data_IF_791001213367
#
_entry.id   IF_791001213367
#
_cell.length_a   1.000
_cell.length_b   1.000
_cell.length_c   1.000
_cell.angle_alpha   90.00
_cell.angle_beta   90.00
_cell.angle_gamma   90.00
#
_symmetry.space_group_name_H-M   'P 1'
#
loop_
_entity.id
_entity.type
_entity.pdbx_description
1 polymer ?
#
# COMPACT_ATOMS: atom_id res chain seq x y z
N UNK A 1 15.91 20.90 30.74
CA UNK A 1 15.82 21.18 29.06
C UNK A 1 14.86 19.22 29.35
N UNK A 2 13.64 19.38 29.19
CA UNK A 2 13.12 17.87 29.35
C UNK A 2 13.62 16.80 28.61
N UNK A 3 14.05 15.91 28.47
CA UNK A 3 14.26 14.90 27.55
C UNK A 3 13.19 14.29 27.09
N UNK A 4 12.08 14.53 26.00
CA UNK A 4 11.03 14.12 25.91
C UNK A 4 11.59 13.55 24.20
N UNK A 5 12.04 12.39 24.79
CA UNK A 5 12.30 11.06 23.41
C UNK A 5 11.29 10.38 23.74
N UNK A 6 9.89 10.87 22.56
CA UNK A 6 9.16 10.26 22.59
C UNK A 6 9.28 8.32 23.10
N UNK A 7 8.42 7.68 23.71
CA UNK A 7 8.62 6.38 24.53
C UNK A 7 8.95 5.63 22.99
N UNK A 8 9.75 4.61 23.24
CA UNK A 8 9.86 3.61 22.06
C UNK A 8 8.43 2.77 21.72
N UNK A 9 7.71 3.20 22.75
CA UNK A 9 6.38 2.21 22.51
C UNK A 9 5.88 3.39 21.14
N UNK A 10 6.01 4.82 20.96
CA UNK A 10 5.41 5.32 19.35
C UNK A 10 5.68 4.86 18.28
N UNK A 11 6.95 4.80 18.94
CA UNK A 11 7.75 4.78 17.41
C UNK A 11 7.50 3.00 16.62
N UNK A 12 6.99 1.90 17.63
CA UNK A 12 7.23 0.30 17.19
C UNK A 12 4.90 1.12 16.87
N UNK A 13 4.44 1.87 17.74
CA UNK A 13 2.82 1.79 16.92
C UNK A 13 3.21 2.45 15.40
N UNK A 14 3.78 3.44 15.42
CA UNK A 14 3.99 4.65 14.58
C UNK A 14 4.42 3.45 13.33
N UNK A 15 5.42 2.77 13.44
CA UNK A 15 5.77 1.58 12.43
C UNK A 15 4.80 0.54 11.75
N UNK A 16 3.74 0.36 12.79
CA UNK A 16 2.72 -1.07 12.66
C UNK A 16 1.29 0.12 11.95
N UNK A 17 0.97 1.05 12.32
CA UNK A 17 0.35 2.03 11.66
C UNK A 17 0.79 2.12 9.82
N UNK A 18 1.79 2.39 9.89
CA UNK A 18 2.48 2.87 8.48
C UNK A 18 2.47 1.23 7.61
N UNK A 19 2.82 0.04 8.48
CA UNK A 19 2.67 -1.09 8.09
C UNK A 19 1.42 -1.43 7.16
N UNK A 20 0.15 -0.99 8.65
CA UNK A 20 -1.19 -1.48 8.06
C UNK A 20 -1.64 -0.44 7.11
N UNK A 21 -1.19 0.93 7.28
CA UNK A 21 -2.00 1.84 6.12
C UNK A 21 -1.49 1.30 4.74
N UNK A 22 0.13 0.77 4.28
CA UNK A 22 0.37 0.36 3.21
C UNK A 22 -0.18 -1.22 3.02
N UNK A 23 0.25 -2.06 3.92
CA UNK A 23 -0.45 -3.67 3.49
C UNK A 23 -1.79 -3.68 3.65
N UNK A 24 -2.80 -3.87 4.41
CA UNK A 24 -4.19 -3.54 4.47
C UNK A 24 -4.51 -3.03 3.47
N UNK A 25 -4.25 -2.11 3.17
CA UNK A 25 -5.04 -1.13 2.24
C UNK A 25 -4.82 -2.08 0.82
N UNK A 26 -3.83 -2.35 0.10
CA UNK A 26 -3.05 -2.98 -0.67
C UNK A 26 -3.93 -4.01 -1.69
N UNK A 27 -4.72 -4.90 -0.88
CA UNK A 27 -5.69 -5.97 -1.35
C UNK A 27 -7.05 -5.12 -1.55
N UNK A 28 -7.35 -4.32 -0.79
CA UNK A 28 -8.66 -3.48 -1.21
C UNK A 28 -8.26 -2.91 -2.36
N UNK A 29 -7.52 -2.11 -2.54
CA UNK A 29 -7.05 -1.12 -3.97
C UNK A 29 -7.22 -2.76 -5.06
N UNK A 30 -6.31 -3.39 -4.87
CA UNK A 30 -6.36 -4.20 -5.83
C UNK A 30 -7.91 -5.00 -6.37
N UNK A 31 -8.14 -5.67 -5.45
CA UNK A 31 -9.86 -5.84 -5.34
C UNK A 31 -10.91 -4.87 -6.00
N UNK A 32 -11.27 -3.82 -5.59
CA UNK A 32 -11.78 -2.51 -6.32
C UNK A 32 -11.18 -2.45 -7.21
N UNK A 33 -9.98 -2.07 -8.19
CA UNK A 33 -9.63 -1.98 -9.04
C UNK A 33 -10.08 -3.11 -10.24
N UNK A 34 -10.30 -4.74 -9.77
CA UNK A 34 -10.62 -5.81 -10.71
C UNK A 34 -12.22 -5.70 -10.63
N UNK A 35 -12.79 -5.54 -9.45
CA UNK A 35 -14.41 -5.34 -9.52
C UNK A 35 -15.28 -3.82 -10.13
N UNK A 36 -14.12 -2.71 -10.81
CA UNK A 36 -14.51 -1.83 -11.17
C UNK A 36 -15.11 -1.50 -12.63
N UNK A 37 -16.25 -1.87 -12.86
CA UNK A 37 -17.03 -2.01 -14.60
C UNK A 37 -16.77 -0.11 -14.87
N UNK A 38 -16.00 0.37 -15.71
CA UNK A 38 -16.17 1.92 -15.62
C UNK A 38 -17.47 1.88 -16.48
N UNK A 39 -18.19 3.10 -16.61
CA UNK A 39 -19.18 3.54 -17.44
C UNK A 39 -18.46 3.82 -19.07
N UNK A 40 -19.46 3.66 -20.01
CA UNK A 40 -19.13 4.27 -21.33
C UNK A 40 -18.57 5.26 -21.30
N UNK A 41 -17.64 5.90 -22.10
CA UNK A 41 -17.81 7.03 -22.00
C UNK A 41 -18.10 7.91 -23.85
N UNK A 42 -18.78 8.15 -24.08
CA UNK A 42 -19.37 8.83 -25.63
C UNK A 42 -18.18 9.16 -26.33
N UNK A 43 -16.92 10.40 -25.60
CA UNK A 43 -15.68 10.83 -25.79
C UNK A 43 -15.25 10.05 -26.14
N UNK A 44 -14.86 8.60 -25.68
CA UNK A 44 -13.84 7.14 -26.56
C UNK A 44 -14.43 7.08 -27.69
N UNK A 45 -15.95 7.35 -27.89
CA UNK A 45 -15.96 6.42 -29.03
C UNK A 45 -15.83 7.59 -30.40
N UNK A 46 -15.80 8.72 -30.61
CA UNK A 46 -16.22 9.98 -31.45
C UNK A 46 -14.33 9.22 -32.30
N UNK A 47 -14.84 9.92 -33.83
CA UNK A 47 -13.53 9.02 -34.52
C UNK A 47 -12.35 9.89 -34.39
N UNK A 48 -12.63 11.00 -34.00
CA UNK A 48 -10.96 11.79 -33.65
C UNK A 48 -10.42 11.45 -32.61
N UNK A 49 -10.55 10.66 -31.76
CA UNK A 49 -9.89 9.92 -30.40
C UNK A 49 -9.60 8.55 -31.02
N UNK A 50 -10.58 7.80 -31.93
CA UNK A 50 -9.86 6.74 -32.41
C UNK A 50 -8.84 6.44 -34.03
N UNK A 51 -9.04 7.55 -33.87
CA UNK A 51 -8.27 8.00 -35.49
C UNK A 51 -6.68 8.58 -35.06
N UNK A 52 -6.19 8.20 -33.73
CA UNK A 52 -5.06 8.37 -33.02
C UNK A 52 -4.77 7.65 -31.94
N UNK A 53 -4.28 7.10 -31.93
CA UNK A 53 -3.62 5.69 -31.10
C UNK A 53 -3.28 6.52 -29.74
N UNK A 54 -2.60 7.73 -29.56
CA UNK A 54 -2.13 8.38 -28.61
C UNK A 54 -2.96 8.67 -27.77
N UNK A 55 -3.88 9.30 -28.52
CA UNK A 55 -5.50 10.52 -28.16
C UNK A 55 -6.52 9.12 -27.44
N UNK A 56 -6.81 8.30 -28.05
CA UNK A 56 -7.22 7.14 -27.67
C UNK A 56 -6.65 6.62 -26.10
N UNK A 57 -5.66 6.34 -26.22
CA UNK A 57 -4.62 5.59 -25.03
C UNK A 57 -4.79 6.75 -24.00
N UNK A 58 -4.34 7.96 -24.25
CA UNK A 58 -4.63 8.94 -23.39
C UNK A 58 -5.71 9.27 -22.69
N UNK A 59 -6.87 9.99 -23.28
CA UNK A 59 -8.33 10.02 -23.27
C UNK A 59 -8.52 8.43 -22.18
N UNK A 60 -8.30 7.62 -22.54
CA UNK A 60 -8.74 6.03 -21.89
C UNK A 60 -7.94 5.93 -20.82
N UNK A 61 -6.54 6.35 -20.36
CA UNK A 61 -5.84 6.12 -19.32
C UNK A 61 -6.83 7.51 -18.34
N UNK A 62 -6.78 8.66 -18.69
CA UNK A 62 -7.90 9.45 -17.92
C UNK A 62 -8.83 9.30 -17.36
N UNK A 63 -10.25 8.95 -18.21
CA UNK A 63 -11.52 8.56 -18.26
C UNK A 63 -11.36 7.56 -17.26
N UNK A 64 -9.86 6.41 -16.94
CA UNK A 64 -10.27 5.06 -16.61
C UNK A 64 -9.55 5.71 -14.67
N UNK A 65 -8.62 6.74 -14.75
CA UNK A 65 -7.85 7.11 -13.66
C UNK A 65 -9.60 7.67 -12.98
N UNK A 66 -10.23 8.34 -13.66
CA UNK A 66 -11.13 9.51 -12.88
C UNK A 66 -11.95 8.73 -12.36
N UNK A 67 -13.03 7.37 -12.98
CA UNK A 67 -13.86 6.62 -12.85
C UNK A 67 -13.13 5.92 -11.70
N UNK A 68 -12.13 5.44 -11.21
CA UNK A 68 -11.71 4.69 -10.56
C UNK A 68 -11.38 5.08 -8.91
N UNK A 69 -11.14 6.56 -9.13
CA UNK A 69 -10.81 7.75 -8.16
C UNK A 69 -12.21 8.03 -7.92
N UNK A 70 -13.61 8.25 -8.37
CA UNK A 70 -14.64 8.27 -8.33
C UNK A 70 -15.27 7.22 -7.43
N UNK A 71 -14.75 6.16 -7.53
CA UNK A 71 -14.92 4.83 -6.73
C UNK A 71 -14.84 5.18 -5.38
N UNK A 72 -15.24 5.11 -4.65
CA UNK A 72 -15.15 4.89 -2.75
C UNK A 72 -14.22 3.48 -2.24
N UNK A 73 -14.62 2.74 -3.14
CA UNK A 73 -13.91 1.32 -2.45
C UNK A 73 -12.67 1.66 -3.45
N UNK A 74 -12.56 2.31 -3.73
CA UNK A 74 -10.64 2.16 -4.53
C UNK A 74 -10.13 3.65 -3.63
N UNK A 75 -10.90 4.98 -3.70
CA UNK A 75 -10.29 6.18 -3.14
C UNK A 75 -10.17 6.35 -1.22
N UNK A 76 -10.79 5.50 -0.97
CA UNK A 76 -10.81 5.86 0.59
C UNK A 76 -9.58 4.61 0.58
N UNK A 77 -9.74 3.43 0.50
CA UNK A 77 -7.70 2.41 0.98
C UNK A 77 -6.86 3.48 -0.17
N UNK A 78 -7.03 4.03 -0.95
CA UNK A 78 -5.87 5.01 -1.80
C UNK A 78 -5.26 5.81 -0.80
N UNK A 79 -6.51 6.85 -0.21
CA UNK A 79 -6.27 7.97 0.34
C UNK A 79 -5.28 7.17 1.74
N UNK A 80 -6.01 6.45 2.22
CA UNK A 80 -4.98 5.47 3.61
C UNK A 80 -3.59 5.09 3.13
N UNK A 81 -3.05 4.83 1.95
CA UNK A 81 -1.97 4.07 1.72
C UNK A 81 -1.42 5.15 1.44
N UNK A 82 -1.85 6.54 1.27
CA UNK A 82 -0.72 7.98 1.29
C UNK A 82 -0.81 8.63 2.11
N UNK A 83 -1.79 8.47 3.04
CA UNK A 83 -1.73 9.25 4.33
C UNK A 83 -0.37 8.12 5.37
N UNK A 84 -0.11 6.90 5.13
CA UNK A 84 0.70 5.70 5.33
C UNK A 84 2.14 6.20 5.05
N UNK A 85 2.37 6.83 3.31
CA UNK A 85 3.13 7.31 2.91
C UNK A 85 3.78 8.55 3.65
N UNK A 86 2.69 9.76 4.01
CA UNK A 86 3.44 11.11 4.55
C UNK A 86 4.13 10.27 6.14
N UNK A 87 3.58 9.62 6.67
CA UNK A 87 3.44 9.43 8.47
C UNK A 87 5.21 8.68 7.86
N UNK A 88 5.61 7.63 6.73
CA UNK A 88 6.77 6.88 6.50
C UNK A 88 7.67 8.17 6.63
N UNK A 89 7.63 9.13 5.61
CA UNK A 89 8.28 10.15 5.38
C UNK A 89 9.03 10.98 6.81
N UNK A 90 7.96 11.06 7.54
CA UNK A 90 8.23 12.12 8.62
C UNK A 90 8.62 11.07 9.93
N UNK A 91 8.53 9.68 9.79
CA UNK A 91 9.28 8.43 10.37
C UNK A 91 10.83 8.72 10.48
N UNK A 92 11.38 8.80 9.04
CA UNK A 92 12.80 8.57 8.32
C UNK A 92 13.00 9.65 8.96
N UNK A 93 12.68 10.91 9.25
CA UNK A 93 13.43 11.81 9.80
C UNK A 93 13.83 11.97 11.08
N UNK A 94 13.38 11.11 11.84
CA UNK A 94 13.59 10.68 13.68
C UNK A 94 14.01 9.77 13.67
N UNK A 95 13.97 8.23 13.21
CA UNK A 95 14.45 7.06 13.07
C UNK A 95 15.59 6.95 12.28
N UNK A 96 16.05 5.67 12.54
CA UNK A 96 17.43 5.33 11.65
C UNK A 96 16.71 4.80 10.25
N UNK A 97 16.98 5.28 9.16
CA UNK A 97 16.72 4.74 7.81
C UNK A 97 16.82 3.34 7.78
N UNK A 98 18.00 2.91 8.06
CA UNK A 98 18.52 0.99 7.99
C UNK A 98 17.87 0.48 8.48
N UNK A 99 17.16 0.80 9.76
CA UNK A 99 16.38 0.04 10.80
C UNK A 99 14.79 0.13 10.12
N UNK A 100 14.10 1.66 10.30
CA UNK A 100 12.96 1.71 10.21
C UNK A 100 11.86 0.97 8.44
N UNK A 101 13.34 1.66 7.26
CA UNK A 101 12.46 0.61 6.04
C UNK A 101 13.04 -0.56 5.79
N UNK A 102 13.69 -1.71 6.50
CA UNK A 102 13.15 -3.33 6.54
C UNK A 102 11.79 -3.29 7.58
N UNK A 103 11.54 -2.67 8.54
CA UNK A 103 10.25 -3.01 9.85
C UNK A 103 9.43 -2.94 9.19
N UNK A 104 8.84 -1.98 8.16
CA UNK A 104 7.62 -1.16 7.68
C UNK A 104 7.29 -2.40 6.75
N UNK A 105 8.35 -2.25 5.56
CA UNK A 105 8.20 -3.26 4.31
C UNK A 105 7.88 -4.42 5.04
N UNK A 106 8.36 -4.95 6.05
CA UNK A 106 7.72 -6.61 6.38
C UNK A 106 6.45 -6.70 7.05
N UNK A 107 6.52 -5.15 8.17
CA UNK A 107 4.93 -5.37 8.53
C UNK A 107 3.95 -5.05 7.11
N UNK A 108 4.41 -4.35 6.58
CA UNK A 108 3.18 -4.19 5.20
C UNK A 108 3.24 -5.15 4.37
N UNK A 109 3.95 -5.97 4.60
CA UNK A 109 3.80 -7.64 3.73
C UNK A 109 3.22 -8.41 4.79
N UNK A 110 3.44 -8.41 6.05
CA UNK A 110 2.37 -9.51 6.77
C UNK A 110 1.12 -9.07 6.76
N UNK A 111 0.76 -7.57 6.89
CA UNK A 111 -0.79 -6.93 6.59
C UNK A 111 -1.46 -7.30 5.19
N UNK A 112 -0.43 -7.14 4.18
CA UNK A 112 -1.22 -7.65 3.10
C UNK A 112 -1.16 -9.25 2.86
N UNK A 113 -0.73 -9.73 3.14
CA UNK A 113 -0.88 -11.12 3.54
C UNK A 113 -2.48 -11.34 4.32
N UNK A 114 -2.56 -10.72 5.61
CA UNK A 114 -3.52 -10.60 6.59
C UNK A 114 -4.57 -10.49 5.65
N UNK A 115 -4.64 -9.00 5.18
CA UNK A 115 -5.61 -8.52 4.65
C UNK A 115 -5.97 -9.69 3.04
N UNK A 116 -5.01 -10.04 1.98
CA UNK A 116 -5.48 -11.22 1.05
C UNK A 116 -6.24 -11.83 1.78
N UNK A 117 -6.08 -12.56 2.95
CA UNK A 117 -6.96 -13.60 3.37
C UNK A 117 -7.84 -13.48 4.05
N UNK A 118 -8.38 -11.90 4.61
CA UNK A 118 -9.62 -11.53 5.34
C UNK A 118 -10.65 -11.11 3.99
N UNK A 119 -9.98 -10.84 2.69
CA UNK A 119 -10.69 -10.24 1.65
C UNK A 119 -11.02 -11.61 0.94
N UNK A 120 -10.23 -12.21 0.60
CA UNK A 120 -10.33 -12.94 -0.40
C UNK A 120 -10.55 -14.54 -0.14
N UNK A 121 -10.40 -14.54 1.17
CA UNK A 121 -10.56 -16.40 1.73
C UNK A 121 -9.01 -16.78 1.59
N UNK A 122 -8.13 -16.59 0.91
CA UNK A 122 -7.28 -16.89 0.33
C UNK A 122 -6.40 -17.76 1.51
N UNK A 123 -6.54 -19.10 1.84
CA UNK A 123 -5.43 -20.22 2.46
C UNK A 123 -3.84 -19.89 2.41
N UNK A 124 -3.29 -19.37 2.94
CA UNK A 124 -1.88 -19.03 3.45
C UNK A 124 -1.08 -20.28 2.93
N UNK A 125 -1.01 -20.15 1.63
CA UNK A 125 0.01 -21.18 0.95
C UNK A 125 1.52 -21.58 1.31
N UNK A 126 2.03 -22.56 1.45
CA UNK A 126 3.04 -23.03 2.21
C UNK A 126 4.62 -21.81 1.48
N UNK A 127 4.42 -21.27 0.40
CA UNK A 127 5.38 -20.43 -0.33
C UNK A 127 5.46 -19.05 0.55
N UNK A 128 4.04 -18.74 0.51
CA UNK A 128 3.45 -17.45 1.61
C UNK A 128 3.96 -17.80 2.72
N UNK A 129 3.61 -18.91 3.39
CA UNK A 129 4.43 -19.14 4.81
C UNK A 129 5.99 -18.94 4.93
N UNK A 130 6.75 -19.37 4.29
CA UNK A 130 8.02 -19.48 4.16
C UNK A 130 8.71 -17.85 3.74
N UNK A 131 7.89 -16.95 2.82
CA UNK A 131 8.15 -15.90 3.12
C UNK A 131 7.94 -14.98 4.04
N UNK A 132 6.96 -15.25 4.75
CA UNK A 132 6.63 -14.45 6.13
C UNK A 132 7.78 -14.84 7.27
N UNK A 133 8.05 -16.14 7.36
CA UNK A 133 9.05 -16.47 7.83
C UNK A 133 10.69 -16.14 7.86
N UNK A 134 10.62 -15.86 6.52
CA UNK A 134 12.26 -15.35 6.16
C UNK A 134 12.22 -13.99 6.24
N UNK A 135 10.94 -13.24 5.90
CA UNK A 135 11.24 -11.94 5.96
C UNK A 135 10.70 -11.39 7.70
N UNK A 136 9.98 -12.59 8.69
CA UNK A 136 10.58 -11.90 10.10
C UNK A 136 11.80 -12.57 10.55
N UNK A 137 12.27 -13.24 10.34
CA UNK A 137 13.77 -13.78 10.41
C UNK A 137 14.51 -12.11 10.18
N UNK A 138 14.38 -11.63 8.49
CA UNK A 138 15.38 -11.16 8.34
C UNK A 138 15.09 -9.81 9.21
N UNK A 139 14.09 -9.40 9.93
CA UNK A 139 13.96 -8.13 10.67
C UNK A 139 14.61 -8.48 11.90
N UNK A 140 14.48 -9.79 12.61
CA UNK A 140 15.11 -9.97 13.54
C UNK A 140 16.71 -9.84 13.54
N UNK A 141 17.06 -10.16 12.74
CA UNK A 141 18.52 -10.09 12.40
C UNK A 141 19.07 -8.79 12.11
N UNK A 142 17.80 -7.65 11.62
CA UNK A 142 18.30 -6.11 11.76
C UNK A 142 18.17 -5.48 12.98
N UNK A 143 16.77 -6.01 13.67
CA UNK A 143 17.30 -5.42 15.02
C UNK A 143 18.34 -5.96 15.94
N UNK A 144 18.47 -7.49 16.17
CA UNK A 144 19.89 -7.58 16.90
C UNK A 144 21.03 -7.50 16.37
N UNK A 145 21.66 -6.37 14.98
CA UNK A 145 22.60 -6.48 14.65
C UNK A 145 22.70 -4.74 14.76
N UNK A 146 21.59 -4.36 15.57
CA UNK A 146 21.37 -3.06 16.35
C UNK A 146 21.80 -2.97 17.73
N UNK A 147 21.30 -4.27 18.29
CA UNK A 147 21.69 -3.99 19.94
C UNK A 147 23.04 -4.35 20.15
#
# INVERSE_FOLDING_TARGET
>A
MANDKPPVFNYVLSFILVGLAWGLTTPFIRQAARTHSPPPHPVLDSPRVKASWLRAKLYGAFFAAVDLLRNPRYAVPLLLNLTGSVWFFLLIGQAELSLTVPIVNTLAFLFTVLGEWYLEGKVISRDTAIGMLLSLTGIGLCVYSKT
#
